data_IF_957157314749
#
_entry.id   IF_957157314749
#
_cell.length_a   1.000
_cell.length_b   1.000
_cell.length_c   1.000
_cell.angle_alpha   90.00
_cell.angle_beta   90.00
_cell.angle_gamma   90.00
#
_symmetry.space_group_name_H-M   'P 1'
#
loop_
_entity.id
_entity.type
_entity.pdbx_description
1 polymer ?
#
# COMPACT_ATOMS: atom_id res chain seq x y z
N UNK A 1 0.57 17.92 -16.50
CA UNK A 1 2.15 19.07 -16.24
C UNK A 1 2.18 20.27 -17.26
N UNK A 2 1.80 20.11 -18.69
CA UNK A 2 2.02 21.28 -19.48
C UNK A 2 0.88 21.53 -19.46
N UNK A 3 -0.77 21.19 -19.17
CA UNK A 3 -2.04 21.60 -18.96
C UNK A 3 -1.70 22.53 -17.68
N UNK A 4 -1.08 22.13 -16.84
CA UNK A 4 -0.86 23.45 -16.05
C UNK A 4 0.16 24.84 -15.89
N UNK A 5 1.17 24.43 -16.82
CA UNK A 5 2.05 25.78 -17.49
C UNK A 5 1.14 26.47 -18.35
N UNK A 6 0.52 25.75 -19.18
CA UNK A 6 -0.24 26.86 -20.30
C UNK A 6 -1.56 27.03 -20.03
N UNK A 7 -2.22 27.05 -18.26
CA UNK A 7 -3.27 27.90 -17.62
C UNK A 7 -2.64 28.50 -16.79
N UNK A 8 -1.51 28.94 -16.58
CA UNK A 8 -0.87 30.09 -15.77
C UNK A 8 -0.71 31.60 -17.08
N UNK A 9 -0.57 30.65 -18.30
CA UNK A 9 -0.41 31.63 -19.33
C UNK A 9 -1.59 32.24 -19.79
N UNK A 10 -2.78 32.00 -19.26
CA UNK A 10 -4.17 31.93 -19.49
C UNK A 10 -4.76 33.14 -18.49
N UNK A 11 -4.15 34.12 -17.66
CA UNK A 11 -4.41 35.39 -17.44
C UNK A 11 -3.90 36.33 -18.73
N UNK A 12 -5.28 36.66 -19.28
CA UNK A 12 -5.41 37.62 -19.85
C UNK A 12 -4.82 39.37 -19.99
N UNK A 13 -4.16 39.90 -20.28
CA UNK A 13 -3.62 40.90 -19.80
C UNK A 13 -4.48 41.80 -20.03
N UNK A 14 -5.88 41.67 -21.00
CA UNK A 14 -7.03 42.81 -20.73
C UNK A 14 -7.27 42.28 -19.67
N UNK A 15 -7.72 42.13 -18.33
CA UNK A 15 -8.12 41.38 -17.25
C UNK A 15 -7.84 42.59 -15.85
N UNK A 16 -6.61 43.31 -16.06
CA UNK A 16 -5.95 44.17 -15.16
C UNK A 16 -6.49 45.50 -14.99
N UNK A 17 -7.47 45.76 -15.69
CA UNK A 17 -7.52 47.53 -15.87
C UNK A 17 -8.79 48.00 -15.40
N UNK A 18 -9.81 46.82 -14.46
CA UNK A 18 -10.99 47.01 -13.99
C UNK A 18 -11.10 47.41 -12.24
N UNK A 19 -10.04 47.50 -11.49
CA UNK A 19 -9.49 47.80 -10.58
C UNK A 19 -9.79 49.17 -10.21
N UNK A 20 -10.65 49.57 -9.56
CA UNK A 20 -11.17 51.34 -9.01
C UNK A 20 -11.62 52.05 -10.26
N UNK A 21 -12.85 52.20 -10.73
CA UNK A 21 -13.10 53.06 -11.27
C UNK A 21 -13.75 54.00 -10.50
N UNK A 22 -13.26 54.98 -10.38
CA UNK A 22 -14.04 55.94 -8.97
C UNK A 22 -15.34 56.92 -10.32
N UNK A 23 -16.52 56.76 -9.65
CA UNK A 23 -17.66 57.38 -10.30
C UNK A 23 -17.37 58.81 -10.38
N UNK A 24 -16.58 59.89 -10.36
CA UNK A 24 -16.60 61.06 -9.86
C UNK A 24 -16.54 61.64 -11.13
N UNK A 25 -18.04 61.92 -11.37
CA UNK A 25 -18.28 63.20 -12.89
C UNK A 25 -19.08 62.39 -13.77
N UNK A 26 -19.35 60.62 -13.56
CA UNK A 26 -19.76 60.29 -14.67
C UNK A 26 -21.22 60.31 -14.48
N UNK A 27 -22.21 59.86 -15.75
CA UNK A 27 -23.60 59.82 -15.68
C UNK A 27 -24.14 58.74 -14.88
N UNK A 28 -24.88 58.58 -14.39
CA UNK A 28 -25.49 57.86 -13.42
C UNK A 28 -25.89 56.52 -13.97
N UNK A 29 -25.79 56.73 -14.86
CA UNK A 29 -26.38 54.96 -16.11
C UNK A 29 -24.90 54.07 -16.35
N UNK A 30 -23.96 55.19 -16.90
CA UNK A 30 -22.59 54.72 -17.24
C UNK A 30 -22.04 54.26 -15.48
N UNK A 31 -22.22 54.70 -14.50
CA UNK A 31 -22.07 53.84 -13.39
C UNK A 31 -22.60 52.78 -12.66
N UNK A 32 -23.57 52.73 -13.07
CA UNK A 32 -24.56 51.54 -12.97
C UNK A 32 -24.07 50.39 -13.70
N UNK A 33 -23.98 50.70 -14.81
CA UNK A 33 -23.25 49.73 -15.93
C UNK A 33 -21.54 48.90 -15.43
N UNK A 34 -21.03 49.84 -14.98
CA UNK A 34 -19.78 49.71 -14.57
C UNK A 34 -19.48 48.98 -13.64
N UNK A 35 -20.53 49.30 -12.62
CA UNK A 35 -20.83 48.50 -10.93
C UNK A 35 -21.56 47.06 -11.56
N UNK A 36 -22.20 46.84 -12.58
CA UNK A 36 -22.88 45.22 -12.87
C UNK A 36 -21.65 44.89 -13.91
N UNK A 37 -21.08 45.35 -14.81
CA UNK A 37 -19.85 44.80 -15.48
C UNK A 37 -18.72 44.06 -14.25
N UNK A 38 -18.33 44.84 -13.24
CA UNK A 38 -17.42 44.74 -12.10
C UNK A 38 -17.42 43.30 -11.64
N UNK A 39 -19.00 43.35 -10.98
CA UNK A 39 -19.62 42.64 -10.34
C UNK A 39 -19.76 41.21 -11.16
N UNK A 40 -20.09 41.09 -12.48
CA UNK A 40 -20.05 39.85 -13.12
C UNK A 40 -18.62 39.00 -13.76
N UNK A 41 -17.87 40.11 -13.80
CA UNK A 41 -16.09 39.80 -13.99
C UNK A 41 -15.49 39.14 -12.72
N UNK A 42 -15.65 39.47 -11.27
CA UNK A 42 -15.82 39.33 -10.14
C UNK A 42 -16.27 37.71 -9.93
N UNK A 43 -17.40 37.97 -9.89
CA UNK A 43 -18.62 36.37 -10.01
C UNK A 43 -17.04 35.34 -11.85
N UNK A 44 -17.10 35.80 -12.30
CA UNK A 44 -16.67 34.81 -13.20
C UNK A 44 -15.63 34.38 -12.89
N UNK A 45 -14.21 35.68 -11.97
CA UNK A 45 -13.22 35.36 -11.74
C UNK A 45 -13.29 34.18 -10.52
N UNK A 46 -14.08 34.11 -9.81
CA UNK A 46 -14.76 33.40 -8.88
C UNK A 46 -14.83 32.16 -9.06
N UNK A 47 -15.60 32.11 -9.83
CA UNK A 47 -16.13 30.54 -10.26
C UNK A 47 -14.95 29.78 -10.80
N UNK A 48 -14.33 30.57 -11.89
CA UNK A 48 -12.98 29.56 -12.82
C UNK A 48 -11.64 29.45 -11.90
N UNK A 49 -11.61 30.07 -10.65
CA UNK A 49 -10.90 29.80 -9.59
C UNK A 49 -11.56 28.44 -8.71
N UNK A 50 -12.87 28.54 -8.36
CA UNK A 50 -13.49 27.37 -7.43
C UNK A 50 -12.98 26.21 -8.37
N UNK A 51 -13.65 26.18 -10.08
CA UNK A 51 -13.02 24.99 -10.69
C UNK A 51 -11.69 24.41 -10.72
N UNK A 52 -10.96 25.10 -10.74
CA UNK A 52 -9.44 25.20 -10.62
C UNK A 52 -9.31 23.72 -9.56
N UNK A 53 -9.56 25.04 -8.41
CA UNK A 53 -9.42 24.14 -7.21
C UNK A 53 -9.98 23.08 -6.73
N UNK A 54 -11.04 22.67 -7.16
CA UNK A 54 -12.11 21.30 -7.19
C UNK A 54 -11.62 20.11 -8.10
N UNK A 55 -10.69 20.76 -9.23
CA UNK A 55 -9.87 19.42 -10.48
C UNK A 55 -8.82 19.45 -9.40
N UNK A 56 -7.90 20.01 -9.13
CA UNK A 56 -6.37 19.91 -8.64
C UNK A 56 -7.06 19.07 -7.39
N UNK A 57 -8.06 19.59 -6.53
CA UNK A 57 -8.21 18.57 -5.27
C UNK A 57 -8.88 17.30 -5.45
N UNK A 58 -9.44 16.63 -6.78
CA UNK A 58 -9.99 15.46 -7.09
C UNK A 58 -8.82 14.59 -6.98
N UNK A 59 -7.99 15.42 -8.42
CA UNK A 59 -6.85 14.81 -9.00
C UNK A 59 -5.83 14.35 -7.73
N UNK A 60 -5.88 15.27 -6.47
CA UNK A 60 -4.57 14.97 -5.84
C UNK A 60 -5.42 14.11 -4.38
N UNK A 61 -6.26 14.12 -4.53
CA UNK A 61 -7.18 13.13 -3.71
C UNK A 61 -7.54 11.93 -4.28
N UNK A 62 -7.39 11.39 -5.47
CA UNK A 62 -7.74 10.35 -6.25
C UNK A 62 -6.05 9.81 -6.07
N UNK A 63 -4.93 9.90 -6.57
CA UNK A 63 -3.67 9.80 -6.42
C UNK A 63 -3.46 9.64 -4.96
N UNK A 64 -3.92 9.97 -3.94
CA UNK A 64 -3.47 9.63 -2.43
C UNK A 64 -4.20 8.89 -2.12
N UNK A 65 -5.23 8.39 -2.24
CA UNK A 65 -5.94 7.12 -2.28
C UNK A 65 -5.68 6.11 -2.30
N UNK A 66 -5.26 6.08 -4.05
CA UNK A 66 -4.38 4.95 -4.77
C UNK A 66 -3.14 4.71 -4.21
N UNK A 67 -2.31 5.67 -3.23
CA UNK A 67 -1.03 5.64 -2.67
C UNK A 67 -1.13 5.02 -1.33
N UNK A 68 -2.15 4.98 -0.97
CA UNK A 68 -2.67 5.13 0.60
C UNK A 68 -3.01 3.11 0.41
N UNK A 69 -4.15 2.77 -0.31
CA UNK A 69 -4.24 1.48 -1.25
C UNK A 69 -3.37 0.63 -1.31
N UNK A 70 -2.06 0.82 -2.40
CA UNK A 70 -1.26 0.21 -2.37
C UNK A 70 -0.57 0.02 -1.09
N UNK A 71 -0.32 0.76 -0.61
CA UNK A 71 0.64 0.81 1.05
C UNK A 71 -0.09 -0.03 1.84
N UNK A 72 -0.89 0.10 2.29
CA UNK A 72 -1.70 -0.86 2.89
C UNK A 72 -2.01 -1.99 2.33
N UNK A 73 -1.91 -2.46 1.28
CA UNK A 73 -2.20 -4.18 0.61
C UNK A 73 -0.72 -4.68 0.23
N UNK A 74 0.65 -4.00 0.57
CA UNK A 74 2.06 -3.95 0.57
C UNK A 74 2.33 -4.61 1.74
N UNK A 75 2.15 -4.12 3.13
CA UNK A 75 2.01 -3.86 4.11
C UNK A 75 1.63 -5.69 4.55
N UNK A 76 0.21 -5.63 4.03
CA UNK A 76 -1.12 -7.00 4.30
C UNK A 76 -0.08 -8.32 3.54
N UNK A 77 0.47 -8.14 2.59
CA UNK A 77 1.40 -9.19 1.69
C UNK A 77 2.71 -9.37 2.33
N UNK A 78 3.41 -8.47 3.16
CA UNK A 78 4.41 -8.59 3.63
C UNK A 78 4.54 -9.14 5.03
N UNK A 79 3.37 -8.53 5.63
CA UNK A 79 3.27 -9.73 7.37
C UNK A 79 2.69 -11.17 6.70
N UNK A 80 2.55 -11.59 5.70
CA UNK A 80 1.67 -12.82 5.72
C UNK A 80 3.01 -13.78 5.34
N UNK A 81 3.26 -12.59 4.36
CA UNK A 81 4.87 -13.40 3.66
C UNK A 81 5.80 -13.73 4.90
N UNK A 82 6.14 -13.25 6.11
CA UNK A 82 6.97 -13.07 7.09
C UNK A 82 6.21 -14.26 8.15
N UNK A 83 4.79 -14.46 8.03
CA UNK A 83 4.22 -15.45 8.93
C UNK A 83 4.50 -16.72 8.18
N UNK A 84 4.06 -16.81 6.98
CA UNK A 84 4.40 -18.19 6.09
C UNK A 84 5.60 -18.68 6.60
N UNK A 85 7.18 -17.68 6.16
CA UNK A 85 8.33 -18.09 6.30
C UNK A 85 8.69 -18.88 8.05
N UNK A 86 7.79 -18.00 8.51
CA UNK A 86 8.05 -18.21 9.98
C UNK A 86 7.23 -19.90 9.93
N UNK A 87 6.22 -20.45 9.93
CA UNK A 87 5.57 -21.06 9.91
C UNK A 87 6.24 -22.32 9.37
N UNK A 88 6.68 -22.11 7.96
CA UNK A 88 7.34 -23.07 7.08
C UNK A 88 8.93 -23.45 7.87
N UNK A 89 9.40 -22.36 8.52
CA UNK A 89 10.71 -22.74 9.11
C UNK A 89 10.65 -23.51 10.17
N UNK A 90 9.42 -23.38 11.16
CA UNK A 90 9.43 -24.07 12.73
C UNK A 90 8.68 -25.75 12.34
N UNK A 91 7.96 -25.61 10.97
CA UNK A 91 7.86 -27.17 9.98
C UNK A 91 8.42 -27.86 10.20
N UNK A 92 9.20 -27.10 9.51
CA UNK A 92 10.83 -28.14 8.78
C UNK A 92 11.86 -28.47 10.51
N UNK A 93 11.99 -27.58 11.20
CA UNK A 93 12.50 -28.25 12.63
C UNK A 93 11.65 -29.25 13.21
N UNK A 94 10.13 -29.33 13.72
CA UNK A 94 9.17 -30.37 13.78
C UNK A 94 9.30 -31.46 13.46
N UNK A 95 9.23 -31.56 11.77
CA UNK A 95 9.91 -32.66 11.05
C UNK A 95 11.13 -33.38 11.05
N UNK A 96 12.19 -32.50 11.24
CA UNK A 96 13.26 -33.18 11.75
C UNK A 96 13.95 -33.74 12.94
N UNK A 97 12.96 -32.98 13.95
CA UNK A 97 12.99 -33.68 15.06
C UNK A 97 12.23 -34.79 15.24
N UNK A 98 11.08 -34.86 14.90
CA UNK A 98 10.33 -36.03 14.53
C UNK A 98 10.98 -37.32 14.05
N UNK A 99 11.60 -37.18 12.80
CA UNK A 99 12.06 -37.80 12.22
C UNK A 99 13.40 -38.45 13.16
N UNK A 100 14.27 -37.64 13.53
CA UNK A 100 15.46 -37.73 14.50
C UNK A 100 14.89 -38.90 15.26
N UNK A 101 13.95 -38.55 16.35
CA UNK A 101 13.36 -39.29 17.44
C UNK A 101 13.30 -40.33 16.85
N UNK A 102 12.23 -40.85 15.66
CA UNK A 102 12.13 -42.14 15.32
C UNK A 102 12.97 -42.95 14.74
N UNK A 103 14.74 -42.58 14.70
CA UNK A 103 15.68 -43.27 14.00
C UNK A 103 16.50 -43.41 15.51
N UNK A 104 16.56 -42.30 16.62
CA UNK A 104 17.24 -43.20 17.34
C UNK A 104 16.08 -44.48 18.45
N UNK A 105 15.09 -44.38 18.34
CA UNK A 105 14.00 -45.56 18.85
C UNK A 105 14.50 -46.92 17.72
N UNK A 106 15.18 -46.85 17.03
CA UNK A 106 15.11 -47.59 15.78
C UNK A 106 16.40 -48.09 15.98
N UNK A 107 17.56 -47.33 16.22
CA UNK A 107 18.75 -47.69 17.08
C UNK A 107 18.81 -48.02 18.42
N UNK A 108 17.98 -47.44 18.82
CA UNK A 108 18.11 -48.48 20.18
C UNK A 108 17.60 -50.45 20.32
N UNK A 109 16.36 -50.13 19.56
CA UNK A 109 15.58 -51.03 19.32
C UNK A 109 16.58 -52.49 18.92
N UNK A 110 17.60 -51.85 17.66
CA UNK A 110 19.00 -52.52 16.88
C UNK A 110 19.74 -52.78 18.07
N UNK A 111 20.11 -52.22 18.84
CA UNK A 111 20.99 -52.07 19.64
C UNK A 111 20.88 -53.41 20.60
N UNK A 112 19.69 -53.22 21.09
CA UNK A 112 18.93 -54.21 22.50
C UNK A 112 18.90 -55.76 21.51
N UNK A 113 18.84 -55.63 20.38
CA UNK A 113 18.62 -57.07 19.99
C UNK A 113 19.97 -57.49 19.57
N UNK A 114 20.78 -56.93 19.43
CA UNK A 114 22.19 -57.17 18.55
C UNK A 114 22.53 -57.58 20.51
N UNK A 115 22.56 -57.13 21.73
CA UNK A 115 23.06 -57.25 22.61
C UNK A 115 22.33 -59.07 22.94
N UNK A 116 21.29 -58.60 23.15
CA UNK A 116 20.14 -60.45 23.38
C UNK A 116 20.83 -61.30 22.48
N UNK A 117 21.12 -61.28 21.18
CA UNK A 117 21.48 -61.68 20.26
C UNK A 117 23.34 -62.65 20.84
N UNK A 118 23.74 -61.78 21.35
CA UNK A 118 25.39 -62.01 22.06
C UNK A 118 24.84 -62.62 22.90
N UNK A 119 24.39 -62.49 24.01
CA UNK A 119 24.30 -63.05 24.93
C UNK A 119 23.50 -64.17 25.21
N UNK A 120 22.60 -64.65 24.20
CA UNK A 120 22.60 -66.20 23.91
C UNK A 120 23.48 -67.37 23.70
N UNK A 121 23.58 -67.98 24.73
CA UNK A 121 24.44 -69.31 24.69
C UNK A 121 23.83 -70.10 23.99
N UNK A 122 24.23 -70.63 22.75
CA UNK A 122 23.62 -71.57 22.08
C UNK A 122 22.98 -72.43 22.61
N UNK A 123 21.91 -73.15 22.36
CA UNK A 123 21.06 -74.30 22.50
C UNK A 123 22.12 -75.90 22.07
N UNK A 124 22.64 -76.10 23.00
CA UNK A 124 23.27 -77.46 22.99
C UNK A 124 22.15 -78.43 22.28
N UNK A 125 22.24 -78.94 20.83
CA UNK A 125 20.80 -79.86 20.82
C UNK A 125 21.33 -80.90 21.13
N UNK A 126 21.28 -81.73 21.74
CA UNK A 126 20.84 -82.54 22.26
C UNK A 126 20.42 -83.75 21.32
N UNK A 127 21.54 -84.53 20.45
CA UNK A 127 20.65 -85.80 19.67
C UNK A 127 20.53 -86.45 20.73
N UNK A 128 18.95 -87.00 21.08
CA UNK A 128 18.83 -88.14 22.14
C UNK A 128 18.54 -89.18 21.03
N UNK A 129 19.21 -90.25 21.58
CA UNK A 129 19.50 -91.68 20.41
C UNK A 129 18.37 -91.98 20.21
#
# INVERSE_FOLDING_TARGET
RQRLVEMEQQADPQERLVGSMSCEGLSQDLCAFLRATTKLQSVYRGHKSRLWYDESRTIKHRHATRLQAAFRGYMGRSQTKQLQTRHMSVLRVQAAFRGHRTRERVRERVMTRLEEMRGARPRRRTHVS
#
